data_IF_396245640579
#
_entry.id   IF_396245640579
#
_cell.length_a   1.000
_cell.length_b   1.000
_cell.length_c   1.000
_cell.angle_alpha   90.00
_cell.angle_beta   90.00
_cell.angle_gamma   90.00
#
_symmetry.space_group_name_H-M   'P 1'
#
loop_
_entity.id
_entity.type
_entity.pdbx_description
1 polymer ?
#
# COMPACT_ATOMS: atom_id res chain seq x y z
N UNK A 1 -2.33 -12.88 13.11
CA UNK A 1 -0.95 -12.00 11.84
C UNK A 1 -0.51 -13.38 11.22
N UNK A 2 -0.23 -13.48 10.10
CA UNK A 2 0.42 -14.95 9.15
C UNK A 2 1.84 -14.65 9.37
N UNK A 3 2.52 -15.88 9.46
CA UNK A 3 4.19 -15.50 9.35
C UNK A 3 4.77 -15.60 7.86
N UNK A 4 5.61 -14.65 7.47
CA UNK A 4 5.93 -14.36 6.19
C UNK A 4 7.32 -14.94 6.05
N UNK A 5 7.50 -15.83 4.79
CA UNK A 5 8.64 -16.14 4.69
C UNK A 5 9.78 -15.18 4.30
N UNK A 6 11.28 -14.97 4.86
CA UNK A 6 11.76 -13.43 5.12
C UNK A 6 12.51 -13.60 3.69
N UNK A 7 12.60 -14.78 2.97
CA UNK A 7 13.03 -14.45 1.35
C UNK A 7 12.06 -13.70 0.66
N UNK A 8 10.74 -13.97 1.13
CA UNK A 8 9.89 -13.64 0.04
C UNK A 8 9.77 -11.77 0.93
N UNK A 9 9.88 -11.52 1.66
CA UNK A 9 10.12 -10.44 2.49
C UNK A 9 11.52 -9.46 1.89
N UNK A 10 12.34 -10.41 1.83
CA UNK A 10 13.80 -9.72 1.77
C UNK A 10 13.44 -9.37 -0.10
N UNK A 11 12.94 -10.19 -0.89
CA UNK A 11 12.67 -9.86 -2.29
C UNK A 11 11.52 -8.60 -2.49
N UNK A 12 10.77 -8.24 -1.91
CA UNK A 12 9.95 -7.33 -1.98
C UNK A 12 10.79 -6.05 -1.36
N UNK A 13 11.14 -5.84 -0.25
CA UNK A 13 11.73 -4.99 -0.20
C UNK A 13 13.15 -4.48 -1.22
N UNK A 14 14.33 -5.45 -1.84
CA UNK A 14 14.24 -5.18 -2.96
C UNK A 14 14.07 -4.91 -4.21
N UNK A 15 12.57 -4.72 -4.48
CA UNK A 15 12.29 -4.38 -5.20
C UNK A 15 11.97 -2.80 -5.25
N UNK A 16 11.71 -2.46 -3.82
CA UNK A 16 11.13 -1.31 -3.62
C UNK A 16 12.80 -0.18 -3.64
N UNK A 17 13.25 -0.65 -4.79
CA UNK A 17 14.52 0.11 -4.63
C UNK A 17 14.18 1.56 -5.85
N UNK A 18 12.82 1.24 -6.45
CA UNK A 18 12.18 1.92 -7.71
C UNK A 18 11.90 2.63 -6.74
N UNK A 19 11.46 2.76 -5.29
CA UNK A 19 10.79 4.05 -4.52
C UNK A 19 9.60 4.10 -4.24
N UNK A 20 8.20 3.29 -5.11
CA UNK A 20 7.07 3.74 -5.33
C UNK A 20 6.34 2.84 -4.88
N UNK A 21 5.22 2.73 -3.65
CA UNK A 21 4.23 1.80 -3.50
C UNK A 21 2.80 2.61 -3.52
N UNK A 22 1.64 1.58 -3.83
CA UNK A 22 1.01 2.02 -3.23
C UNK A 22 0.23 1.12 -1.82
N UNK A 23 0.03 2.06 -0.82
CA UNK A 23 -0.54 1.32 0.85
C UNK A 23 -2.17 1.71 -0.11
N UNK A 24 -2.80 0.14 0.27
CA UNK A 24 -4.70 0.11 0.62
C UNK A 24 -5.02 -0.57 1.65
N UNK A 25 -6.02 -0.03 1.70
CA UNK A 25 -7.00 -0.65 3.22
C UNK A 25 -8.49 -0.39 2.50
N UNK A 26 -9.38 -0.35 3.81
CA UNK A 26 -10.94 -0.24 3.41
C UNK A 26 -11.14 1.34 4.30
N UNK A 27 -11.91 1.69 3.82
CA UNK A 27 -12.75 2.86 4.69
C UNK A 27 -14.23 2.46 4.39
N UNK A 28 -14.88 2.17 5.45
CA UNK A 28 -16.18 2.03 5.87
C UNK A 28 -16.77 1.38 4.09
N UNK A 29 -15.52 0.51 4.38
CA UNK A 29 -16.54 -1.03 3.22
C UNK A 29 -15.63 -0.56 1.89
N UNK A 30 -15.48 0.56 1.56
CA UNK A 30 -14.97 0.96 0.30
C UNK A 30 -13.03 1.34 -0.05
N UNK A 31 -12.54 0.51 -0.59
CA UNK A 31 -11.14 0.53 -0.70
C UNK A 31 -10.29 1.63 -1.06
N UNK A 32 -9.78 2.23 -0.79
CA UNK A 32 -8.70 3.55 -0.84
C UNK A 32 -7.41 3.06 -0.99
N UNK A 33 -6.43 3.83 -1.55
CA UNK A 33 -4.98 3.72 -1.88
C UNK A 33 -4.13 5.08 -1.74
N UNK A 34 -3.16 5.19 -1.92
CA UNK A 34 -2.37 6.29 -1.49
C UNK A 34 -0.95 6.42 -2.34
N UNK A 35 -0.50 6.68 -2.57
CA UNK A 35 1.09 6.39 -2.95
C UNK A 35 2.24 7.18 -2.03
N UNK A 36 2.40 6.10 -1.81
CA UNK A 36 4.00 6.50 -0.58
C UNK A 36 5.39 6.18 -1.11
N UNK A 37 6.07 7.06 -1.07
CA UNK A 37 7.67 6.30 -1.36
C UNK A 37 8.41 6.49 -0.13
N UNK A 38 7.89 6.99 1.22
CA UNK A 38 8.50 7.32 2.38
C UNK A 38 8.69 5.63 3.00
N UNK A 39 8.17 4.40 1.51
CA UNK A 39 8.40 2.79 3.04
C UNK A 39 9.59 2.76 2.93
N UNK A 40 9.97 1.95 4.07
CA UNK A 40 10.80 1.26 4.79
C UNK A 40 10.98 0.42 5.39
N UNK A 41 12.27 -0.47 5.35
CA UNK A 41 11.86 -1.59 6.28
C UNK A 41 12.57 -1.68 7.30
N UNK A 42 11.60 -1.83 8.13
CA UNK A 42 12.48 -1.62 10.06
C UNK A 42 12.99 -2.88 10.31
N UNK A 43 12.40 -4.20 10.26
CA UNK A 43 12.64 -5.40 10.91
C UNK A 43 12.25 -6.80 9.75
N UNK A 44 13.35 -7.73 10.13
CA UNK A 44 12.29 -8.93 9.24
C UNK A 44 12.02 -9.90 10.38
N UNK A 45 12.44 -9.98 11.75
CA UNK A 45 11.95 -10.56 13.12
C UNK A 45 11.60 -9.85 14.32
N UNK A 46 10.24 -9.59 14.73
CA UNK A 46 9.08 -9.34 13.30
C UNK A 46 8.83 -8.63 12.43
N UNK A 47 8.23 -9.08 11.41
CA UNK A 47 8.47 -8.06 10.00
C UNK A 47 7.79 -6.85 10.61
N UNK A 48 8.72 -5.86 10.10
CA UNK A 48 8.24 -4.62 10.90
C UNK A 48 8.41 -3.42 9.28
N UNK A 49 7.26 -2.66 8.94
CA UNK A 49 8.10 -1.48 7.73
C UNK A 49 7.05 -0.43 8.54
N UNK A 50 7.72 0.44 8.04
CA UNK A 50 7.45 2.31 8.47
C UNK A 50 7.03 3.02 7.08
N UNK A 51 6.22 3.48 7.06
CA UNK A 51 5.55 4.64 5.99
C UNK A 51 5.18 5.98 6.98
N UNK A 52 4.86 6.64 5.83
CA UNK A 52 4.46 7.59 6.65
C UNK A 52 3.13 8.59 5.72
N UNK A 53 1.91 9.09 6.46
CA UNK A 53 0.82 9.89 6.07
C UNK A 53 0.87 10.92 6.60
N UNK A 54 0.60 11.61 5.56
CA UNK A 54 0.28 13.38 6.24
C UNK A 54 -0.99 13.58 7.02
N UNK A 55 -1.10 13.90 7.98
CA UNK A 55 -2.30 14.16 9.44
C UNK A 55 -3.12 15.42 8.41
N UNK A 56 -2.99 16.30 7.73
CA UNK A 56 -3.81 16.94 6.87
C UNK A 56 -4.49 16.18 6.19
N UNK A 57 -4.22 15.21 5.58
CA UNK A 57 -4.87 14.26 4.41
C UNK A 57 -5.98 14.22 4.95
N UNK A 58 -7.60 13.97 3.65
CA UNK A 58 -8.47 13.44 4.37
C UNK A 58 -8.72 12.22 4.98
N UNK A 59 -7.99 11.56 4.66
CA UNK A 59 -7.89 10.02 4.55
C UNK A 59 -6.94 9.41 5.47
N UNK A 60 -6.00 10.18 6.51
CA UNK A 60 -5.18 10.02 7.31
C UNK A 60 -5.43 9.26 8.20
N UNK A 61 -7.37 9.81 8.62
CA UNK A 61 -7.91 8.93 10.24
C UNK A 61 -8.12 7.28 9.48
N UNK A 62 -8.62 6.78 8.68
CA UNK A 62 -8.73 5.60 8.08
C UNK A 62 -7.43 5.02 7.72
N UNK A 63 -6.28 5.49 8.02
CA UNK A 63 -5.24 4.55 7.77
C UNK A 63 -4.68 4.66 9.40
N UNK A 64 -5.26 5.16 10.11
CA UNK A 64 -4.73 5.41 11.44
C UNK A 64 -5.69 4.54 12.58
N UNK A 65 -7.29 3.96 11.41
CA UNK A 65 -7.89 3.29 12.65
C UNK A 65 -7.97 1.86 11.63
N UNK A 66 -7.24 1.80 10.81
CA UNK A 66 -7.44 0.34 10.03
C UNK A 66 -6.40 -0.61 10.60
N UNK A 67 -7.04 -1.96 10.86
CA UNK A 67 -6.09 -2.93 11.33
C UNK A 67 -5.05 -3.69 10.57
N UNK A 68 -5.88 -3.33 8.88
CA UNK A 68 -4.62 -3.97 7.97
C UNK A 68 -5.09 -3.17 6.92
N UNK A 69 -3.76 -3.25 6.38
CA UNK A 69 -3.59 -2.29 5.19
C UNK A 69 -2.43 -3.59 4.48
N UNK A 70 -2.45 -3.24 2.55
CA UNK A 70 -1.87 -3.82 1.82
C UNK A 70 -0.69 -2.83 1.27
N UNK A 71 0.73 -3.39 1.01
CA UNK A 71 1.67 -2.40 0.36
C UNK A 71 1.73 -3.28 -0.92
N UNK A 72 1.79 -2.50 -2.01
CA UNK A 72 1.37 -2.68 -3.39
C UNK A 72 2.96 -2.00 -4.05
N UNK A 73 3.93 -2.80 -4.24
CA UNK A 73 5.17 -2.13 -4.70
C UNK A 73 5.14 -1.90 -5.78
N UNK A 74 4.97 -1.19 -6.67
CA UNK A 74 4.79 -0.62 -8.41
C UNK A 74 5.78 -0.83 -9.00
N UNK A 75 5.88 -1.44 -10.17
CA UNK A 75 6.63 -1.49 -11.25
C UNK A 75 6.44 -0.59 -12.37
N UNK A 76 7.29 -0.50 -13.18
CA UNK A 76 8.07 0.89 -14.08
C UNK A 76 6.51 1.21 -14.76
N UNK A 77 6.19 0.23 -15.38
CA UNK A 77 4.81 -0.15 -16.21
C UNK A 77 3.80 0.52 -14.97
N UNK A 78 3.45 0.66 -14.00
CA UNK A 78 2.47 0.99 -13.22
C UNK A 78 2.78 2.94 -13.03
N UNK A 79 3.58 3.36 -13.72
CA UNK A 79 4.10 4.81 -12.97
C UNK A 79 2.14 5.61 -13.07
N UNK A 80 1.62 5.50 -13.99
CA UNK A 80 0.28 6.08 -13.92
C UNK A 80 -0.79 5.92 -12.82
N UNK A 81 -0.57 4.74 -11.89
CA UNK A 81 -1.29 4.25 -10.63
C UNK A 81 -0.29 5.30 -9.70
N UNK A 82 0.71 5.55 -9.87
CA UNK A 82 1.84 6.03 -8.53
C UNK A 82 0.81 7.83 -8.82
N UNK A 83 0.69 8.12 -10.08
CA UNK A 83 0.29 9.59 -10.22
C UNK A 83 -1.16 9.32 -9.49
N UNK A 84 -1.91 8.64 -9.76
CA UNK A 84 -3.28 8.83 -9.44
C UNK A 84 -3.47 9.11 -8.40
N UNK A 85 -3.22 7.65 -7.35
CA UNK A 85 -2.85 8.04 -6.08
C UNK A 85 -2.02 9.02 -5.13
N UNK A 86 -1.61 10.05 -5.75
CA UNK A 86 -0.97 10.83 -5.38
C UNK A 86 -1.48 12.30 -4.50
N UNK A 87 -2.65 12.07 -5.50
CA UNK A 87 -3.41 13.53 -5.57
C UNK A 87 -4.27 13.62 -4.30
N UNK A 88 -3.97 15.01 -3.73
CA UNK A 88 -5.06 14.53 -2.40
C UNK A 88 -6.59 15.04 -2.76
N UNK A 89 -7.32 14.09 -2.18
CA UNK A 89 -8.82 13.96 -2.60
C UNK A 89 -9.10 12.93 -3.49
N UNK A 90 -8.29 12.42 -4.11
CA UNK A 90 -8.40 11.41 -5.07
C UNK A 90 -8.03 9.94 -4.82
N UNK A 91 -8.87 9.31 -3.83
CA UNK A 91 -7.58 8.17 -2.99
C UNK A 91 -9.17 6.97 -3.37
N UNK A 92 -10.19 7.02 -3.66
CA UNK A 92 -11.06 6.57 -4.26
C UNK A 92 -10.43 5.20 -5.24
N UNK A 93 -10.05 3.91 -4.71
CA UNK A 93 -9.25 2.85 -5.17
C UNK A 93 -10.66 2.73 -6.69
N UNK A 94 -9.90 2.93 -7.42
CA UNK A 94 -11.17 2.02 -8.21
C UNK A 94 -11.06 0.70 -8.77
N UNK A 95 -12.04 0.24 -9.23
CA UNK A 95 -12.38 -1.69 -9.37
C UNK A 95 -11.41 -2.00 -10.51
N UNK A 96 -11.05 -1.25 -11.56
CA UNK A 96 -10.14 -1.92 -12.45
C UNK A 96 -8.70 -1.42 -12.21
N UNK A 97 -8.22 -1.00 -11.14
CA UNK A 97 -7.12 -1.23 -10.72
C UNK A 97 -6.92 -2.15 -9.24
N UNK A 98 -8.06 -2.97 -9.25
CA UNK A 98 -7.93 -4.15 -7.88
C UNK A 98 -7.65 -5.23 -8.37
N UNK A 99 -7.08 -6.07 -7.46
CA UNK A 99 -7.28 -7.56 -7.92
C UNK A 99 -8.65 -8.44 -7.75
N UNK A 100 -8.92 -9.42 -8.38
CA UNK A 100 -10.42 -9.87 -8.14
C UNK A 100 -9.87 -10.97 -6.76
N UNK A 101 -8.80 -10.91 -6.14
CA UNK A 101 -8.84 -11.73 -5.30
C UNK A 101 -9.44 -11.07 -3.99
N UNK A 102 -9.88 -12.25 -3.24
CA UNK A 102 -11.01 -11.60 -2.03
C UNK A 102 -9.98 -11.38 -0.87
N UNK A 103 -9.31 -10.80 -0.61
CA UNK A 103 -8.32 -10.50 0.61
C UNK A 103 -9.23 -9.47 1.31
N UNK A 104 -8.99 -9.76 2.84
CA UNK A 104 -9.33 -8.73 3.92
C UNK A 104 -8.63 -7.42 3.36
N UNK A 105 -7.70 -7.25 2.53
CA UNK A 105 -7.17 -5.41 2.49
C UNK A 105 -7.14 -5.66 0.20
N UNK A 106 -7.66 -4.48 0.36
CA UNK A 106 -7.43 -4.18 -1.41
C UNK A 106 -6.52 -4.95 -2.01
N UNK A 107 -6.16 -5.35 -2.42
CA UNK A 107 -4.92 -5.39 -3.45
C UNK A 107 -4.95 -5.16 -5.24
N UNK A 108 -3.41 -4.43 -5.63
CA UNK A 108 -3.23 -3.85 -6.84
C UNK A 108 -3.48 -4.60 -7.98
N UNK A 109 -3.67 -4.49 -9.08
CA UNK A 109 -3.66 -5.57 -10.41
C UNK A 109 -2.61 -5.63 -10.58
N UNK A 110 -1.65 -6.21 -11.40
CA UNK A 110 -0.33 -6.09 -11.61
C UNK A 110 -0.63 -5.67 -13.68
#
# INVERSE_FOLDING_TARGET
MTSMDHQALRRAFGSFATGVCLVATYKDDAPIAITVNSFSSVSLEPPIVLWCVQNQLSISHAYQACDQFSINVLSESQVDLSNIYSQEGKNDLALEHMDNDKSQVPLIKD
#
